data_IF_300120371816
#
_entry.id   IF_300120371816
#
_cell.length_a   1.000
_cell.length_b   1.000
_cell.length_c   1.000
_cell.angle_alpha   90.00
_cell.angle_beta   90.00
_cell.angle_gamma   90.00
#
_symmetry.space_group_name_H-M   'P 1'
#
loop_
_entity.id
_entity.type
_entity.pdbx_description
1 polymer ?
#
# COMPACT_ATOMS: atom_id res chain seq x y z
N UNK A 1 -17.47 22.11 -27.09
CA UNK A 1 -18.43 21.44 -26.06
C UNK A 1 -17.03 21.47 -25.12
N UNK A 2 -17.27 21.58 -23.83
CA UNK A 2 -16.24 21.14 -22.91
C UNK A 2 -16.36 19.85 -22.54
N UNK A 3 -15.88 18.64 -22.85
CA UNK A 3 -15.60 17.16 -22.93
C UNK A 3 -15.17 16.88 -21.22
N UNK A 4 -16.79 17.09 -19.98
CA UNK A 4 -16.39 17.18 -18.94
C UNK A 4 -16.08 15.69 -18.79
N UNK A 5 -16.67 14.70 -19.39
CA UNK A 5 -16.22 13.40 -19.31
C UNK A 5 -14.76 12.97 -19.28
N UNK A 6 -13.66 13.63 -20.67
CA UNK A 6 -12.39 13.29 -20.76
C UNK A 6 -11.74 14.66 -19.35
N UNK A 7 -12.36 15.59 -18.63
CA UNK A 7 -11.49 16.32 -17.59
C UNK A 7 -12.41 15.24 -16.78
N UNK A 8 -13.12 14.51 -16.51
CA UNK A 8 -12.51 13.33 -14.84
C UNK A 8 -11.96 12.73 -15.35
N UNK A 9 -11.95 12.12 -16.59
CA UNK A 9 -10.84 10.85 -16.71
C UNK A 9 -9.12 11.95 -16.71
N UNK A 10 -9.48 12.84 -16.91
CA UNK A 10 -7.40 13.19 -16.50
C UNK A 10 -7.44 13.35 -15.10
N UNK A 11 -8.50 13.96 -14.27
CA UNK A 11 -8.36 14.07 -13.16
C UNK A 11 -8.30 12.87 -12.68
N UNK A 12 -8.72 11.91 -12.71
CA UNK A 12 -8.68 10.15 -11.90
C UNK A 12 -7.76 9.68 -11.94
N UNK A 13 -6.98 10.38 -13.79
CA UNK A 13 -5.83 9.23 -13.72
C UNK A 13 -4.29 10.23 -13.07
N UNK A 14 -4.63 11.51 -12.97
CA UNK A 14 -4.02 12.14 -11.85
C UNK A 14 -3.57 11.25 -10.99
N UNK A 15 -4.92 10.94 -10.19
CA UNK A 15 -4.78 10.47 -8.83
C UNK A 15 -4.33 9.20 -8.97
N UNK A 16 -4.33 8.73 -9.73
CA UNK A 16 -3.91 6.98 -10.20
C UNK A 16 -2.37 7.23 -9.66
N UNK A 17 -1.54 8.06 -10.99
CA UNK A 17 -0.52 8.70 -10.86
C UNK A 17 0.25 9.42 -9.48
N UNK A 18 -0.52 9.62 -8.53
CA UNK A 18 0.43 10.37 -7.83
C UNK A 18 -0.06 9.52 -6.56
N UNK A 19 -0.85 8.23 -6.73
CA UNK A 19 -1.19 7.40 -6.09
C UNK A 19 0.13 6.36 -5.88
N UNK A 20 0.72 6.42 -7.21
CA UNK A 20 1.70 5.24 -7.64
C UNK A 20 3.09 6.27 -6.79
N UNK A 21 3.28 7.31 -6.85
CA UNK A 21 3.89 7.95 -6.56
C UNK A 21 3.90 8.23 -4.61
N UNK A 22 3.13 8.15 -4.09
CA UNK A 22 2.51 7.98 -2.32
C UNK A 22 3.20 6.76 -2.26
N UNK A 23 2.71 5.59 -3.38
CA UNK A 23 3.44 4.07 -3.19
C UNK A 23 5.02 3.83 -3.28
N UNK A 24 5.67 4.44 -4.04
CA UNK A 24 6.91 4.32 -3.89
C UNK A 24 7.55 5.16 -2.85
N UNK A 25 7.21 6.64 -2.99
CA UNK A 25 7.79 7.10 -1.69
C UNK A 25 7.90 6.41 -0.01
N UNK A 26 6.38 5.77 -0.13
CA UNK A 26 6.48 5.05 1.13
C UNK A 26 7.18 4.40 0.64
N UNK A 27 7.76 3.13 -0.05
CA UNK A 27 8.54 1.64 0.31
C UNK A 27 9.81 1.85 0.19
N UNK A 28 10.63 3.33 -0.62
CA UNK A 28 11.59 3.66 -0.73
C UNK A 28 12.50 4.54 0.96
N UNK A 29 11.57 5.21 1.37
CA UNK A 29 11.52 5.83 2.65
C UNK A 29 11.63 5.04 3.83
N UNK A 30 11.27 4.19 3.73
CA UNK A 30 10.66 2.73 4.84
C UNK A 30 12.02 1.79 4.32
N UNK A 31 12.20 1.51 3.44
CA UNK A 31 13.70 1.30 2.76
C UNK A 31 15.10 1.58 3.52
N UNK A 32 14.97 3.14 3.32
CA UNK A 32 16.19 3.55 3.69
C UNK A 32 16.15 3.57 5.50
N UNK A 33 14.73 3.50 5.89
CA UNK A 33 15.01 3.82 7.92
C UNK A 33 15.17 2.56 8.23
N UNK A 34 14.80 1.13 7.11
CA UNK A 34 15.16 0.04 7.76
C UNK A 34 17.07 0.16 8.01
N UNK A 35 17.47 0.48 6.84
CA UNK A 35 18.93 0.58 6.89
C UNK A 35 19.90 1.44 7.87
N UNK A 36 19.43 2.01 8.30
CA UNK A 36 19.92 2.83 10.03
C UNK A 36 19.65 1.77 11.08
N UNK A 37 20.75 2.52 12.15
CA UNK A 37 21.03 1.95 13.23
C UNK A 37 19.72 2.23 13.90
N UNK A 38 19.47 0.89 14.75
CA UNK A 38 18.17 0.94 15.33
C UNK A 38 18.28 1.79 16.74
N UNK A 39 17.54 2.82 16.67
CA UNK A 39 17.36 3.39 18.09
C UNK A 39 16.14 3.05 18.56
N UNK A 40 15.82 3.16 20.12
CA UNK A 40 15.12 3.12 21.27
C UNK A 40 13.36 3.31 20.44
N UNK A 41 13.21 4.85 19.95
CA UNK A 41 12.36 4.92 19.25
C UNK A 41 11.81 4.05 17.73
N UNK A 42 12.97 3.22 17.45
CA UNK A 42 12.67 3.07 15.67
C UNK A 42 12.38 1.79 15.96
N UNK A 43 13.21 0.75 17.03
CA UNK A 43 13.23 -0.59 16.92
C UNK A 43 12.02 -1.15 16.68
N UNK A 44 10.41 -1.34 16.99
CA UNK A 44 9.41 -1.03 16.97
C UNK A 44 9.03 -1.29 15.46
N UNK A 45 8.98 0.17 15.06
CA UNK A 45 8.80 0.64 13.67
C UNK A 45 9.52 -0.55 12.35
N UNK A 46 10.95 -0.59 12.58
CA UNK A 46 11.60 -1.16 11.40
C UNK A 46 11.06 -2.80 12.03
N UNK A 47 10.77 -3.53 13.00
CA UNK A 47 10.56 -4.70 12.61
C UNK A 47 9.08 -5.20 12.11
N UNK A 48 8.23 -3.93 12.12
CA UNK A 48 6.52 -3.56 11.31
C UNK A 48 7.06 -3.30 9.99
N UNK A 49 7.81 -2.37 9.60
CA UNK A 49 8.39 -2.69 8.19
C UNK A 49 8.92 -3.78 7.57
N UNK A 50 9.94 -4.95 8.21
CA UNK A 50 10.00 -6.11 8.21
C UNK A 50 9.06 -7.43 7.80
N UNK A 51 7.67 -7.40 8.16
CA UNK A 51 6.87 -7.75 7.73
C UNK A 51 5.79 -7.06 5.85
N UNK A 52 6.55 -6.02 5.93
CA UNK A 52 6.21 -5.56 4.94
C UNK A 52 6.29 -5.71 3.43
N UNK A 53 5.74 -6.52 2.19
CA UNK A 53 5.88 -6.76 1.12
C UNK A 53 6.77 -5.45 0.62
N UNK A 54 7.78 -4.53 0.64
CA UNK A 54 8.04 -3.65 0.41
C UNK A 54 8.87 -3.53 -1.19
N UNK A 55 9.26 -4.85 -1.55
CA UNK A 55 9.49 -4.89 -3.29
C UNK A 55 9.18 -5.36 -3.82
N UNK A 56 7.19 -5.81 -3.60
CA UNK A 56 6.48 -6.24 -4.15
C UNK A 56 5.50 -4.37 -4.40
N UNK A 57 5.24 -3.81 -3.22
CA UNK A 57 5.14 -2.33 -3.48
C UNK A 57 5.59 -1.33 -4.48
N UNK A 58 7.25 -1.79 -4.69
CA UNK A 58 8.14 -1.13 -5.60
C UNK A 58 7.40 -1.59 -7.27
N UNK A 59 7.36 -2.90 -7.16
CA UNK A 59 7.17 -3.29 -8.29
C UNK A 59 5.57 -2.83 -8.83
N UNK A 60 4.89 -2.89 -7.62
CA UNK A 60 3.28 -2.81 -7.86
C UNK A 60 3.31 -0.80 -8.50
N UNK A 61 4.58 0.04 -7.66
CA UNK A 61 4.53 1.49 -8.07
C UNK A 61 5.07 1.96 -9.81
N UNK A 62 5.61 0.71 -10.12
CA UNK A 62 6.93 0.91 -11.54
C UNK A 62 5.57 0.87 -12.21
N UNK A 63 4.72 -0.44 -12.03
CA UNK A 63 3.50 -0.79 -13.39
C UNK A 63 2.17 0.19 -13.33
N UNK A 64 1.96 0.86 -11.92
CA UNK A 64 1.19 2.07 -12.18
C UNK A 64 1.76 3.55 -12.67
N UNK A 65 3.15 3.61 -12.86
CA UNK A 65 3.63 4.37 -13.78
C UNK A 65 3.81 4.01 -15.31
N UNK A 66 4.37 2.79 -15.44
CA UNK A 66 4.03 2.14 -16.74
C UNK A 66 2.66 2.36 -17.33
N UNK A 67 1.36 2.22 -16.82
CA UNK A 67 0.22 2.33 -17.02
C UNK A 67 -0.06 3.75 -17.11
N UNK A 68 -0.22 4.78 -16.38
CA UNK A 68 0.14 6.18 -17.12
C UNK A 68 0.36 6.24 -17.92
N UNK A 69 1.73 5.77 -18.76
CA UNK A 69 2.87 6.43 -19.57
C UNK A 69 1.41 5.76 -20.62
N UNK A 70 1.49 4.59 -20.34
CA UNK A 70 0.38 4.28 -21.36
C UNK A 70 -1.16 5.07 -22.17
N UNK A 71 -1.48 5.70 -20.56
CA UNK A 71 -2.69 6.52 -20.78
C UNK A 71 -2.43 7.57 -21.19
N UNK A 72 -1.65 7.97 -21.31
CA UNK A 72 -1.32 9.52 -22.38
C UNK A 72 -1.56 9.64 -23.88
N UNK A 73 -1.15 8.60 -24.75
CA UNK A 73 -1.71 8.70 -25.78
C UNK A 73 -3.22 8.35 -25.99
N UNK A 74 -3.55 7.99 -24.76
CA UNK A 74 -5.09 7.68 -24.83
C UNK A 74 -5.95 9.25 -24.83
N UNK A 75 -5.42 10.20 -23.81
CA UNK A 75 -5.36 11.41 -23.96
C UNK A 75 -5.69 12.53 -25.12
N UNK A 76 -4.80 12.03 -25.74
CA UNK A 76 -3.88 12.76 -26.60
C UNK A 76 -4.75 12.79 -27.96
N UNK A 77 -4.86 11.25 -28.22
CA UNK A 77 -5.28 11.09 -29.49
C UNK A 77 -6.80 10.21 -29.13
N UNK A 78 -7.61 10.92 -29.73
CA UNK A 78 -8.95 10.73 -29.22
C UNK A 78 -9.43 9.36 -29.56
N UNK A 79 -9.05 9.69 -31.42
CA UNK A 79 -9.61 8.90 -32.32
C UNK A 79 -9.08 7.42 -31.96
N UNK A 80 -8.28 7.03 -31.08
CA UNK A 80 -7.16 5.67 -30.61
C UNK A 80 -8.34 4.94 -29.84
N UNK A 81 -9.47 4.06 -29.99
CA UNK A 81 -9.72 3.43 -28.63
C UNK A 81 -8.62 1.99 -27.96
N UNK A 82 -8.08 1.86 -29.03
CA UNK A 82 -6.99 0.31 -28.95
C UNK A 82 -6.42 1.28 -26.94
N UNK A 83 -5.62 2.06 -27.47
CA UNK A 83 -4.99 2.60 -26.38
C UNK A 83 -5.65 2.91 -24.64
N UNK A 84 -6.63 3.23 -25.01
CA UNK A 84 -7.61 3.56 -24.02
C UNK A 84 -8.49 2.06 -23.35
N UNK A 85 -8.06 0.74 -24.06
CA UNK A 85 -8.78 -0.27 -23.64
C UNK A 85 -7.69 -1.00 -22.74
N UNK A 86 -6.06 -0.41 -23.77
CA UNK A 86 -5.19 -1.11 -23.45
C UNK A 86 -4.93 -0.62 -21.65
N UNK A 87 -4.62 0.38 -21.69
CA UNK A 87 -4.30 1.29 -20.58
C UNK A 87 -5.75 0.50 -18.91
N UNK A 88 -6.86 0.59 -19.59
CA UNK A 88 -7.51 0.19 -18.64
C UNK A 88 -7.36 -0.81 -18.09
N UNK A 89 -6.94 -1.70 -18.94
CA UNK A 89 -6.56 -3.48 -18.91
C UNK A 89 -5.59 -3.81 -17.80
N UNK A 90 -4.77 -2.93 -17.86
CA UNK A 90 -3.64 -2.58 -17.27
C UNK A 90 -3.98 -2.24 -16.08
N UNK A 91 -4.58 -0.91 -15.46
CA UNK A 91 -5.47 -0.54 -14.23
C UNK A 91 -5.85 -1.50 -13.66
N UNK A 92 -6.50 -2.51 -14.30
CA UNK A 92 -7.40 -3.54 -13.75
C UNK A 92 -5.94 -4.49 -13.08
N UNK A 93 -4.99 -4.72 -13.85
CA UNK A 93 -3.91 -4.92 -13.39
C UNK A 93 -3.41 -4.81 -11.97
N UNK A 94 -3.08 -3.77 -12.07
CA UNK A 94 -2.82 -2.76 -10.86
C UNK A 94 -3.54 -2.66 -9.64
N UNK A 95 -4.67 -2.51 -9.94
CA UNK A 95 -5.52 -2.95 -9.06
C UNK A 95 -5.77 -4.28 -7.81
N UNK A 96 -5.52 -5.57 -8.66
CA UNK A 96 -5.75 -6.54 -8.53
C UNK A 96 -4.35 -6.92 -7.63
N UNK A 97 -3.19 -6.40 -7.87
CA UNK A 97 -1.92 -6.38 -7.73
C UNK A 97 -1.40 -5.29 -6.31
N UNK A 98 -2.18 -4.31 -5.96
CA UNK A 98 -2.18 -3.74 -4.66
C UNK A 98 -3.51 -4.05 -3.80
N UNK A 99 -4.48 -4.53 -4.65
CA UNK A 99 -5.45 -5.57 -3.82
C UNK A 99 -5.07 -6.57 -2.64
N UNK A 100 -3.95 -7.59 -3.50
CA UNK A 100 -3.38 -8.87 -3.19
C UNK A 100 -2.15 -7.93 -2.11
N UNK A 101 -1.66 -7.13 -2.30
CA UNK A 101 -0.57 -6.64 -0.91
C UNK A 101 -1.04 -5.98 0.08
N UNK A 102 -2.56 -5.29 -0.08
CA UNK A 102 -3.35 -5.13 0.95
C UNK A 102 -4.08 -6.01 1.51
N UNK A 103 -3.79 -7.00 1.29
CA UNK A 103 -4.77 -8.37 1.66
C UNK A 103 -3.64 -9.14 2.67
N UNK A 104 -2.42 -8.99 1.87
CA UNK A 104 -1.46 -9.94 2.63
C UNK A 104 -1.03 -8.78 4.29
N UNK A 105 -0.57 -7.52 3.73
CA UNK A 105 -0.39 -6.73 5.23
C UNK A 105 -1.37 -6.65 5.75
N UNK A 106 -2.92 -7.09 5.45
CA UNK A 106 -4.17 -7.31 6.44
C UNK A 106 -4.41 -8.72 7.24
N UNK A 107 -3.52 -9.64 6.73
CA UNK A 107 -3.60 -10.88 6.97
C UNK A 107 -3.17 -11.07 8.32
N UNK A 108 -1.54 -10.51 8.09
CA UNK A 108 -0.42 -10.18 9.05
C UNK A 108 -0.80 -9.39 10.21
N UNK A 109 -2.14 -8.27 10.28
CA UNK A 109 -2.57 -7.82 11.59
C UNK A 109 -3.43 -9.17 12.22
N UNK A 110 -4.62 -9.98 11.27
CA UNK A 110 -5.30 -10.66 12.26
C UNK A 110 -3.93 -11.72 12.86
N UNK A 111 -2.78 -12.08 12.76
CA UNK A 111 -2.09 -12.82 12.82
C UNK A 111 -1.09 -12.37 14.12
N UNK A 112 -0.93 -10.87 13.81
CA UNK A 112 0.04 -10.19 14.60
C UNK A 112 0.73 -10.71 16.17
N UNK A 113 -0.04 -10.99 16.65
CA UNK A 113 0.67 -11.98 18.25
C UNK A 113 1.56 -13.06 17.79
N UNK A 114 0.99 -13.62 16.71
CA UNK A 114 1.70 -15.36 16.55
C UNK A 114 2.98 -14.66 15.91
N UNK A 115 2.80 -14.11 15.06
CA UNK A 115 3.83 -13.25 14.29
C UNK A 115 5.24 -13.00 14.52
N UNK A 116 4.61 -11.63 15.46
CA UNK A 116 5.57 -11.07 16.81
C UNK A 116 6.05 -12.08 17.18
N UNK A 117 5.53 -13.07 17.69
CA UNK A 117 6.31 -14.02 18.59
C UNK A 117 7.29 -14.45 17.90
N UNK A 118 7.32 -15.41 16.50
CA UNK A 118 8.05 -16.11 15.98
C UNK A 118 9.35 -14.75 15.61
N UNK A 119 8.78 -13.89 15.45
CA UNK A 119 10.19 -12.55 15.14
C UNK A 119 10.47 -12.59 16.53
N UNK A 120 10.03 -12.35 17.66
CA UNK A 120 10.47 -11.91 18.89
C UNK A 120 11.57 -13.26 19.16
N UNK A 121 11.43 -14.32 19.08
CA UNK A 121 12.30 -15.64 19.18
C UNK A 121 13.75 -15.22 18.28
N UNK A 122 13.12 -14.72 16.75
CA UNK A 122 14.65 -14.72 16.18
C UNK A 122 15.33 -13.51 16.70
N UNK A 123 15.06 -12.10 16.97
CA UNK A 123 15.71 -11.16 17.28
C UNK A 123 16.89 -11.42 18.54
N UNK A 124 17.74 -10.27 18.05
CA UNK A 124 19.03 -10.81 19.32
C UNK A 124 18.35 -10.04 20.76
N UNK A 125 19.41 -10.73 21.90
CA UNK A 125 18.96 -9.95 23.14
C UNK A 125 19.08 -8.44 23.27
N UNK A 126 19.94 -8.03 22.45
CA UNK A 126 19.69 -6.19 22.69
C UNK A 126 18.65 -5.89 22.35
N UNK A 127 17.92 -5.91 20.77
CA UNK A 127 16.87 -5.77 20.01
C UNK A 127 16.08 -5.93 21.09
N UNK A 128 15.47 -7.29 21.70
CA UNK A 128 14.76 -7.30 22.99
C UNK A 128 14.88 -6.64 23.60
N UNK A 129 15.66 -6.26 24.83
CA UNK A 129 16.21 -5.20 25.23
C UNK A 129 15.56 -4.05 25.49
N UNK A 130 15.89 -3.48 24.19
CA UNK A 130 15.46 -2.13 23.59
C UNK A 130 13.86 -2.39 23.39
N UNK A 131 13.14 -2.95 23.35
CA UNK A 131 12.06 -3.36 22.93
C UNK A 131 10.93 -3.43 24.66
N UNK A 132 11.90 -4.10 25.44
CA UNK A 132 11.47 -4.72 26.85
C UNK A 132 11.93 -3.03 27.69
N UNK A 133 12.56 -2.04 27.26
CA UNK A 133 12.80 -0.66 28.14
C UNK A 133 11.86 0.07 26.81
N UNK A 134 11.47 0.09 25.71
CA UNK A 134 10.19 0.76 24.71
C UNK A 134 8.97 1.16 25.36
N UNK A 135 8.65 -0.63 26.17
CA UNK A 135 6.84 -0.72 26.03
C UNK A 135 7.13 -0.98 28.14
N UNK A 136 8.08 -0.73 28.44
CA UNK A 136 7.79 -1.33 29.77
C UNK A 136 7.42 -2.43 29.99
N UNK A 137 7.93 -3.37 29.82
CA UNK A 137 7.41 -4.78 29.78
C UNK A 137 8.47 -5.96 29.84
N UNK A 138 8.05 -7.22 30.30
CA UNK A 138 9.15 -8.04 30.26
C UNK A 138 8.79 -9.67 30.27
N UNK A 139 9.68 -9.91 29.06
CA UNK A 139 9.42 -11.44 27.97
C UNK A 139 8.45 -11.31 27.11
N UNK A 140 7.79 -12.16 26.53
CA UNK A 140 7.37 -11.97 25.30
C UNK A 140 5.73 -12.33 25.85
N UNK A 141 5.16 -13.50 26.08
CA UNK A 141 4.03 -13.78 26.59
C UNK A 141 3.80 -13.18 28.44
N UNK A 142 5.49 -13.89 29.00
CA UNK A 142 4.97 -13.06 30.39
C UNK A 142 6.32 -13.70 30.74
N UNK A 143 6.91 -12.90 31.63
CA UNK A 143 8.75 -13.14 32.16
C UNK A 143 9.20 -14.04 31.75
N UNK A 144 8.78 -15.65 31.70
CA UNK A 144 9.21 -16.78 31.54
C UNK A 144 9.29 -17.86 30.13
N UNK A 145 8.62 -17.09 29.47
CA UNK A 145 8.34 -17.44 28.18
C UNK A 145 8.15 -16.40 26.96
N UNK A 146 9.31 -16.22 26.27
CA UNK A 146 10.82 -16.25 26.27
C UNK A 146 10.97 -15.85 27.18
N UNK A 147 12.49 -16.25 28.00
CA UNK A 147 13.07 -15.43 29.46
C UNK A 147 13.50 -14.11 28.82
N UNK A 148 12.70 -12.85 29.71
CA UNK A 148 13.39 -11.68 29.54
C UNK A 148 14.93 -11.59 29.23
N UNK A 149 15.97 -10.36 28.88
CA UNK A 149 16.71 -10.17 28.99
C UNK A 149 17.25 -9.06 30.27
N UNK A 150 18.14 -9.76 30.61
CA UNK A 150 18.30 -8.47 32.10
C UNK A 150 18.87 -7.49 31.32
N UNK A 151 18.21 -5.99 31.62
CA UNK A 151 18.02 -4.95 31.61
C UNK A 151 17.76 -3.84 32.86
N UNK A 152 17.42 -2.56 32.20
CA UNK A 152 17.20 -1.62 33.58
C UNK A 152 15.61 -1.20 33.84
N UNK A 153 14.66 -2.17 33.14
CA UNK A 153 13.48 -2.68 33.41
C UNK A 153 13.15 -3.53 34.02
N UNK A 154 13.73 -4.87 33.56
CA UNK A 154 13.91 -5.90 34.18
C UNK A 154 15.48 -6.75 34.76
N UNK A 155 15.58 -5.78 36.10
CA UNK A 155 16.92 -6.42 36.48
C UNK A 155 17.04 -7.70 36.92
N UNK A 156 15.83 -7.92 37.39
CA UNK A 156 16.10 -9.45 38.45
C UNK A 156 14.69 -9.89 38.23
N UNK A 157 14.61 -11.64 38.23
CA UNK A 157 13.40 -12.26 38.07
C UNK A 157 11.84 -11.55 38.86
N UNK A 158 12.16 -11.17 39.81
CA UNK A 158 11.14 -10.67 41.15
C UNK A 158 10.35 -9.37 40.36
N UNK A 159 11.35 -8.61 39.94
CA UNK A 159 11.07 -7.15 39.39
C UNK A 159 10.37 -7.58 37.83
N UNK A 160 10.76 -8.51 37.26
CA UNK A 160 10.16 -8.96 35.88
C UNK A 160 8.70 -9.73 36.30
N UNK A 161 8.54 -10.32 37.36
CA UNK A 161 7.18 -11.20 37.93
C UNK A 161 6.56 -10.46 37.71
N UNK A 162 6.60 -9.04 38.40
CA UNK A 162 5.60 -8.13 38.61
C UNK A 162 5.25 -7.11 37.27
N UNK A 163 6.20 -7.49 35.93
CA UNK A 163 5.96 -6.75 34.84
C UNK A 163 4.85 -7.56 33.76
N UNK A 164 3.92 -6.90 32.73
CA UNK A 164 3.37 -7.55 32.24
C UNK A 164 3.92 -8.17 30.85
N UNK A 165 3.86 -9.14 30.39
CA UNK A 165 4.64 -9.59 28.87
C UNK A 165 4.50 -8.59 27.97
N UNK A 166 5.15 -8.30 26.84
CA UNK A 166 5.49 -7.81 25.77
C UNK A 166 4.84 -7.49 24.49
N UNK A 167 3.24 -8.47 24.73
CA UNK A 167 2.72 -9.04 23.74
C UNK A 167 2.17 -8.08 23.57
N UNK A 168 1.32 -7.68 24.23
CA UNK A 168 -0.02 -7.01 24.90
C UNK A 168 0.49 -5.79 24.00
N UNK A 169 1.38 -4.33 24.80
CA UNK A 169 2.13 -3.23 23.91
C UNK A 169 2.39 -3.58 22.93
N UNK A 170 2.96 -4.60 22.13
CA UNK A 170 3.94 -4.69 21.39
C UNK A 170 2.29 -5.14 20.26
N UNK A 171 1.73 -6.05 20.48
CA UNK A 171 0.68 -6.13 19.36
C UNK A 171 -0.28 -4.83 19.18
N UNK A 172 -0.47 -4.27 20.08
CA UNK A 172 -1.27 -2.76 19.84
C UNK A 172 -0.78 -1.53 18.86
N UNK A 173 0.61 -1.97 19.19
CA UNK A 173 1.75 -0.74 18.43
C UNK A 173 1.61 -1.41 16.64
N UNK A 174 1.68 -2.33 17.08
CA UNK A 174 1.99 -3.63 15.52
C UNK A 174 0.70 -3.01 14.88
N UNK A 175 -0.60 -3.92 15.05
CA UNK A 175 -1.87 -3.55 14.51
C UNK A 175 -1.63 -2.02 14.18
N UNK A 176 -1.69 -0.94 14.66
CA UNK A 176 -1.95 0.39 14.55
C UNK A 176 -1.56 1.02 13.49
N UNK A 177 -0.32 0.37 13.73
CA UNK A 177 0.75 1.18 12.11
C UNK A 177 0.00 0.07 11.08
N UNK A 178 0.19 -1.57 10.96
CA UNK A 178 -0.10 -1.92 9.85
C UNK A 178 -1.95 -1.62 9.40
N UNK A 179 -2.96 -1.09 10.32
CA UNK A 179 -4.04 -1.11 9.80
C UNK A 179 -4.17 0.62 9.24
N UNK A 180 -3.07 1.47 9.45
CA UNK A 180 -3.01 2.65 8.82
C UNK A 180 -2.61 2.36 7.15
N UNK A 181 -1.58 1.40 7.26
CA UNK A 181 -0.93 1.00 5.83
C UNK A 181 -1.44 0.23 5.00
N UNK A 182 -2.74 -0.78 5.40
CA UNK A 182 -3.68 -2.02 4.85
C UNK A 182 -4.66 -0.60 4.18
N UNK A 183 -4.74 0.50 5.05
CA UNK A 183 -5.78 1.59 4.99
C UNK A 183 -5.53 2.14 3.45
N UNK A 184 -4.57 2.96 3.92
CA UNK A 184 -3.86 3.37 2.63
C UNK A 184 -3.94 3.04 1.45
N UNK A 185 -3.13 1.42 1.40
CA UNK A 185 -3.43 0.07 0.46
C UNK A 185 -4.99 0.36 -0.75
N UNK A 186 -6.11 -0.24 0.33
CA UNK A 186 -7.62 -0.69 -0.23
C UNK A 186 -7.75 1.01 -0.82
N UNK A 187 -7.58 2.38 -0.39
CA UNK A 187 -8.14 3.31 -0.59
C UNK A 187 -7.03 3.97 -1.71
N UNK A 188 -6.11 3.13 -2.64
CA UNK A 188 -5.43 3.16 -3.64
C UNK A 188 -6.35 2.30 -4.50
N UNK A 189 -7.04 1.45 -4.23
CA UNK A 189 -7.35 0.53 -4.96
C UNK A 189 -8.73 1.06 -5.04
N UNK A 190 -9.74 1.68 -4.59
CA UNK A 190 -10.40 2.69 -5.07
C UNK A 190 -9.93 3.91 -5.91
N UNK A 191 -9.08 4.48 -5.93
CA UNK A 191 -8.72 5.09 -6.79
C UNK A 191 -8.13 4.59 -8.36
N UNK A 192 -7.80 2.95 -8.37
CA UNK A 192 -7.66 2.41 -9.45
C UNK A 192 -9.24 2.06 -9.99
N UNK A 193 -10.38 1.66 -8.90
CA UNK A 193 -11.69 1.41 -9.47
C UNK A 193 -12.55 2.86 -10.05
N UNK A 194 -12.23 3.67 -9.66
CA UNK A 194 -12.25 4.88 -10.21
C UNK A 194 -11.99 5.20 -11.58
N UNK A 195 -10.36 4.89 -11.93
CA UNK A 195 -9.84 4.95 -13.29
C UNK A 195 -10.71 4.31 -13.93
N UNK A 196 -11.00 2.87 -13.61
CA UNK A 196 -11.28 1.90 -14.13
C UNK A 196 -12.95 2.43 -14.87
N UNK A 197 -13.31 3.10 -14.06
CA UNK A 197 -15.14 3.57 -13.98
C UNK A 197 -14.60 4.34 -15.15
N UNK A 198 -13.87 5.30 -15.15
CA UNK A 198 -13.69 6.50 -15.74
C UNK A 198 -13.57 5.82 -17.20
N UNK A 199 -12.69 5.43 -17.25
CA UNK A 199 -12.07 4.34 -18.99
C UNK A 199 -13.31 3.87 -19.55
N UNK A 200 -13.96 3.15 -18.71
CA UNK A 200 -15.15 2.65 -19.55
C UNK A 200 -16.41 3.75 -19.88
N UNK A 201 -16.39 4.62 -19.24
CA UNK A 201 -17.53 5.89 -19.25
C UNK A 201 -16.83 6.54 -20.64
N UNK A 202 -15.19 6.75 -20.96
CA UNK A 202 -14.96 7.60 -21.58
C UNK A 202 -14.79 7.10 -23.02
N UNK A 203 -14.48 5.13 -23.35
CA UNK A 203 -15.05 4.18 -24.37
C UNK A 203 -16.40 3.70 -24.87
N UNK A 204 -16.99 4.46 -23.93
CA UNK A 204 -18.66 4.91 -24.21
C UNK A 204 -18.80 6.25 -25.12
N UNK A 205 -18.36 6.84 -24.42
CA UNK A 205 -18.56 8.33 -24.86
C UNK A 205 -17.99 8.37 -26.55
N UNK A 206 -16.38 7.92 -26.43
CA UNK A 206 -15.96 8.04 -28.22
C UNK A 206 -16.79 7.06 -28.92
N UNK A 207 -17.16 5.93 -28.26
CA UNK A 207 -17.70 4.86 -29.37
C UNK A 207 -19.13 5.53 -29.69
N UNK A 208 -20.02 6.24 -28.88
CA UNK A 208 -21.00 7.19 -29.46
C UNK A 208 -20.60 8.58 -30.27
N UNK A 209 -19.82 9.06 -30.03
CA UNK A 209 -19.54 10.10 -31.04
C UNK A 209 -18.86 9.54 -32.47
N UNK A 210 -18.50 8.59 -32.64
CA UNK A 210 -17.81 7.88 -33.72
C UNK A 210 -18.85 6.99 -34.63
N UNK A 211 -19.98 6.60 -33.91
CA UNK A 211 -21.37 6.29 -34.66
C UNK A 211 -21.97 7.34 -35.27
N UNK A 212 -21.98 8.62 -34.36
CA UNK A 212 -22.89 10.08 -34.56
C UNK A 212 -22.03 10.49 -35.75
N UNK A 213 -20.26 10.46 -35.74
CA UNK A 213 -19.79 10.65 -37.21
C UNK A 213 -20.40 9.76 -38.07
N UNK A 214 -20.44 8.59 -38.02
CA UNK A 214 -20.59 7.44 -39.43
C UNK A 214 -22.21 7.63 -39.89
N UNK A 215 -23.02 8.24 -38.91
CA UNK A 215 -24.48 8.32 -39.24
C UNK A 215 -24.19 10.10 -40.03
N UNK A 216 -23.92 11.17 -39.75
CA UNK A 216 -23.71 12.42 -40.28
C UNK A 216 -22.95 12.37 -42.01
N UNK A 217 -22.11 11.29 -41.88
CA UNK A 217 -21.19 10.57 -43.36
C UNK A 217 -22.20 10.02 -44.03
N UNK A 218 -23.32 9.51 -43.66
CA UNK A 218 -24.14 8.93 -44.33
C UNK A 218 -25.63 9.93 -44.79
N UNK A 219 -25.34 10.96 -44.14
CA UNK A 219 -26.94 11.54 -44.06
C UNK A 219 -26.50 12.82 -45.34
N UNK A 220 -25.29 12.36 -45.78
CA UNK A 220 -25.14 13.31 -46.88
C UNK A 220 -24.93 15.24 -46.16
N UNK A 221 -24.71 15.18 -45.04
CA UNK A 221 -24.41 16.62 -44.50
C UNK A 221 -22.88 16.70 -44.41
N UNK A 222 -22.41 17.18 -45.74
CA UNK A 222 -20.77 17.41 -45.93
C UNK A 222 -20.95 18.62 -45.03
N UNK A 223 -19.58 18.75 -43.86
CA UNK A 223 -19.39 19.65 -43.66
C UNK A 223 -20.43 20.56 -42.67
N UNK A 224 -20.34 20.83 -41.14
CA UNK A 224 -19.47 22.07 -40.78
C UNK A 224 -18.70 21.31 -39.95
#
# INVERSE_FOLDING_TARGET
MRDNILMTYVLVDLLFVAAGGLLIIFALVTKSEINGTPNIDDVAHNIFFSMCPLNAAIGNAVMIFFTFLMTVPAIVMPMTRGWLKFGGYMTVICAIFTMVIGLDIWFETLKARKNLGNIWNTLPASTQSLLQTKFDCCGYANSTSPLFVTDTTCPNPQAAAAQVGCVGPFSKEANSFLDIIFTGAFGIVGIDVALILATAMLLKDRKEKERYRHIDEKSGAGAF
#
